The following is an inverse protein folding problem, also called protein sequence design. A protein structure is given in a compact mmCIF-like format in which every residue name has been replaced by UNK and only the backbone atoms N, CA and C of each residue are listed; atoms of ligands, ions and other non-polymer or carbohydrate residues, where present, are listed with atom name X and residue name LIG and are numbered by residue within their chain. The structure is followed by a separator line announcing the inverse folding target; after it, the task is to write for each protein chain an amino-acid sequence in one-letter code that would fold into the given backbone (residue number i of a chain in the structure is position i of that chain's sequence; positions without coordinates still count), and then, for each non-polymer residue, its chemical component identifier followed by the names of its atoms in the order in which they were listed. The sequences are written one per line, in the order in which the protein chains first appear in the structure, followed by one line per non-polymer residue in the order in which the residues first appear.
data_IF_079561630835
#
_entry.id   IF_079561630835
#
_cell.length_a   1.000
_cell.length_b   1.000
_cell.length_c   1.000
_cell.angle_alpha   90.00
_cell.angle_beta   90.00
_cell.angle_gamma   90.00
#
_symmetry.space_group_name_H-M   'P 1'
#
loop_
_entity.id
_entity.type
_entity.pdbx_description
1 polymer ?
#
# COMPACT_ATOMS: atom_id res chain seq x y z
N UNK A 1 -7.14 -29.28 -2.10
CA UNK A 1 -5.42 -29.02 -2.45
C UNK A 1 -4.52 -29.43 -1.53
N UNK A 2 -3.73 -30.20 -1.33
CA UNK A 2 -2.86 -30.91 -0.83
C UNK A 2 -1.41 -30.07 -1.05
N UNK A 3 -0.44 -29.83 -0.01
CA UNK A 3 1.18 -29.12 0.02
C UNK A 3 1.95 -30.34 -0.02
N UNK A 4 2.53 -30.52 -1.42
CA UNK A 4 3.41 -31.89 -1.18
C UNK A 4 4.88 -31.82 -0.81
N UNK A 5 5.33 -30.21 -0.91
CA UNK A 5 6.50 -29.97 -0.74
C UNK A 5 6.60 -28.21 -0.62
N UNK A 6 7.15 -27.92 0.04
CA UNK A 6 7.62 -26.31 -0.13
C UNK A 6 9.31 -25.79 0.02
N UNK A 7 9.14 -24.77 -0.64
CA UNK A 7 10.84 -24.13 -0.64
C UNK A 7 10.65 -22.86 -1.07
N UNK A 8 11.92 -22.04 -0.66
CA UNK A 8 11.72 -20.93 -0.66
C UNK A 8 13.52 -20.19 -1.13
N UNK A 9 13.49 -19.25 -1.69
CA UNK A 9 14.63 -18.81 -1.97
C UNK A 9 14.53 -17.18 -2.01
N UNK A 10 15.63 -16.69 -1.84
CA UNK A 10 15.83 -15.10 -2.06
C UNK A 10 15.73 -14.90 -3.73
N UNK A 11 15.73 -13.62 -4.11
CA UNK A 11 15.39 -12.82 -5.04
C UNK A 11 15.50 -10.80 -5.33
N UNK A 12 15.52 -10.32 -5.91
CA UNK A 12 15.72 -8.84 -6.06
C UNK A 12 14.47 -8.09 -6.25
N UNK A 13 13.94 -7.64 -5.25
CA UNK A 13 12.73 -6.53 -5.34
C UNK A 13 13.36 -5.30 -6.08
N UNK A 14 12.54 -4.48 -6.66
CA UNK A 14 11.99 -3.64 -7.76
C UNK A 14 13.39 -2.50 -7.31
N UNK A 15 14.10 -2.24 -5.87
CA UNK A 15 15.04 -1.33 -5.76
C UNK A 15 16.32 -2.24 -5.22
N UNK A 16 16.32 -3.68 -5.84
CA UNK A 16 17.34 -4.91 -6.04
C UNK A 16 17.80 -5.46 -4.12
N UNK A 17 16.86 -4.95 -3.52
CA UNK A 17 16.79 -5.29 -1.96
C UNK A 17 16.22 -7.11 -2.03
N UNK A 18 17.22 -8.07 -1.22
CA UNK A 18 16.57 -9.21 -1.06
C UNK A 18 15.63 -9.46 -0.69
N UNK A 19 14.29 -9.87 -0.81
CA UNK A 19 13.01 -10.25 -0.83
C UNK A 19 12.84 -11.94 -0.63
N UNK A 20 11.94 -12.46 -0.27
CA UNK A 20 11.73 -14.36 -0.11
C UNK A 20 10.74 -14.20 -1.21
N UNK A 21 10.84 -15.51 -2.10
CA UNK A 21 10.23 -15.83 -3.07
C UNK A 21 10.16 -17.68 -2.34
N UNK A 22 8.32 -17.99 -2.82
CA UNK A 22 8.16 -18.85 -1.46
C UNK A 22 7.14 -19.75 -2.91
N UNK A 23 7.84 -21.29 -3.29
CA UNK A 23 7.20 -21.92 -4.09
C UNK A 23 6.56 -23.42 -3.37
N UNK A 24 5.77 -23.62 -3.47
CA UNK A 24 4.81 -25.15 -3.00
C UNK A 24 4.36 -25.91 -4.26
N UNK A 25 4.73 -26.98 -3.97
CA UNK A 25 4.10 -27.83 -4.44
C UNK A 25 3.28 -29.00 -4.58
N UNK A 26 2.44 -29.34 -5.73
CA UNK A 26 1.08 -29.77 -5.40
C UNK A 26 0.45 -30.95 -6.47
N UNK A 27 -0.32 -31.35 -6.36
CA UNK A 27 -0.75 -32.65 -7.56
C UNK A 27 -0.86 -32.10 -8.58
N UNK A 28 -1.12 -31.04 -9.10
CA UNK A 28 -1.37 -30.29 -10.56
C UNK A 28 -0.43 -28.99 -10.80
N UNK A 29 0.72 -28.98 -10.18
CA UNK A 29 1.87 -28.22 -10.48
C UNK A 29 2.69 -27.46 -8.87
N UNK A 30 3.33 -26.21 -9.29
CA UNK A 30 4.29 -25.70 -8.79
C UNK A 30 3.41 -24.85 -8.74
N UNK A 31 3.30 -23.66 -8.15
CA UNK A 31 2.84 -22.29 -7.65
C UNK A 31 4.05 -21.57 -6.81
N UNK A 32 5.01 -20.11 -6.76
CA UNK A 32 4.98 -19.33 -6.35
C UNK A 32 4.47 -18.17 -6.72
N UNK A 33 5.20 -17.27 -4.64
CA UNK A 33 4.58 -15.92 -4.69
C UNK A 33 5.87 -15.48 -4.41
N UNK A 34 5.81 -13.78 -4.37
CA UNK A 34 7.12 -13.67 -3.84
C UNK A 34 6.40 -12.02 -2.84
N UNK A 35 7.67 -11.45 -1.38
CA UNK A 35 6.82 -10.45 -0.90
C UNK A 35 7.80 -9.38 -1.11
N UNK A 36 7.06 -7.97 -1.06
CA UNK A 36 7.44 -6.99 -1.44
C UNK A 36 8.11 -6.24 0.11
N UNK A 37 9.15 -5.26 -0.27
CA UNK A 37 9.38 -5.01 0.79
C UNK A 37 9.12 -3.25 1.04
N UNK A 38 9.20 -2.75 1.78
CA UNK A 38 9.02 -1.63 2.76
C UNK A 38 9.90 -0.76 3.40
N UNK A 39 10.08 0.43 2.85
CA UNK A 39 11.35 1.54 3.33
C UNK A 39 10.97 2.21 4.37
N UNK A 40 9.64 2.86 4.33
CA UNK A 40 8.75 3.66 5.66
C UNK A 40 7.99 2.65 6.16
N UNK A 41 8.24 2.02 7.62
CA UNK A 41 7.45 1.59 8.03
C UNK A 41 7.18 2.04 9.54
N UNK A 42 5.79 1.59 9.56
CA UNK A 42 5.46 1.86 11.18
C UNK A 42 6.00 1.64 12.20
N UNK A 43 5.91 2.04 13.29
CA UNK A 43 6.02 0.94 14.69
C UNK A 43 5.83 -0.22 15.07
N UNK A 44 4.70 -0.25 14.64
CA UNK A 44 4.05 -1.57 15.15
C UNK A 44 3.43 -2.54 14.05
N UNK A 45 4.47 -2.29 12.70
CA UNK A 45 4.29 -3.40 11.68
C UNK A 45 4.79 -4.56 12.64
N UNK A 46 4.44 -5.79 11.86
CA UNK A 46 4.53 -7.37 12.50
C UNK A 46 6.10 -7.19 11.44
N UNK A 47 7.41 -7.88 12.03
CA UNK A 47 8.40 -7.87 11.20
C UNK A 47 8.69 -8.52 10.14
N UNK A 48 9.11 -8.38 8.71
CA UNK A 48 9.38 -9.00 7.44
C UNK A 48 9.80 -10.40 7.59
N UNK A 49 10.83 -10.62 8.46
CA UNK A 49 11.17 -11.93 8.65
C UNK A 49 11.55 -11.96 10.27
N UNK A 50 11.41 -13.77 10.94
CA UNK A 50 11.35 -13.87 12.49
C UNK A 50 13.12 -13.30 12.90
N UNK A 51 14.12 -13.86 11.87
CA UNK A 51 15.47 -13.58 12.39
C UNK A 51 15.98 -12.83 11.19
N UNK A 52 15.85 -13.52 10.32
CA UNK A 52 16.22 -12.71 9.20
C UNK A 52 15.82 -13.63 7.78
N UNK A 53 16.41 -13.25 6.79
CA UNK A 53 15.79 -14.01 5.01
C UNK A 53 16.49 -15.23 4.86
N UNK A 54 17.19 -15.40 5.32
CA UNK A 54 18.25 -17.10 5.23
C UNK A 54 17.22 -17.86 6.23
N UNK A 55 17.19 -17.55 7.67
CA UNK A 55 16.77 -17.56 8.71
C UNK A 55 15.34 -18.60 8.40
N UNK A 56 14.56 -17.61 7.94
CA UNK A 56 12.96 -17.84 7.00
C UNK A 56 12.85 -18.72 6.00
N UNK A 57 14.18 -18.89 5.22
CA UNK A 57 14.19 -19.92 4.13
C UNK A 57 14.85 -21.36 4.73
N UNK A 58 15.34 -21.41 5.67
CA UNK A 58 15.98 -22.36 6.35
C UNK A 58 14.31 -23.04 6.89
N UNK A 59 13.84 -22.08 7.58
CA UNK A 59 12.49 -22.54 8.28
C UNK A 59 11.56 -23.13 7.61
N UNK A 60 11.41 -22.78 6.22
CA UNK A 60 10.17 -22.98 5.04
C UNK A 60 10.56 -24.39 4.93
N UNK A 61 11.73 -25.00 4.77
CA UNK A 61 12.75 -26.44 4.47
C UNK A 61 12.18 -26.87 5.62
N UNK A 62 12.39 -26.81 6.59
CA UNK A 62 12.26 -27.50 8.27
C UNK A 62 11.10 -27.87 8.57
N UNK A 63 10.19 -26.98 8.24
CA UNK A 63 8.55 -27.46 8.42
C UNK A 63 7.28 -27.93 7.23
N UNK A 64 8.13 -28.33 5.92
CA UNK A 64 7.58 -28.82 4.42
C UNK A 64 7.07 -30.01 4.77
N UNK A 65 7.45 -30.93 5.13
CA UNK A 65 6.65 -32.02 5.86
C UNK A 65 5.73 -31.96 6.93
N UNK A 66 5.49 -31.41 7.59
CA UNK A 66 3.78 -31.33 8.32
C UNK A 66 2.59 -30.13 7.31
N UNK A 67 3.10 -30.00 6.04
CA UNK A 67 2.39 -29.13 5.52
C UNK A 67 1.76 -30.57 4.41
N UNK A 68 2.16 -31.89 4.39
CA UNK A 68 2.06 -32.78 4.03
C UNK A 68 0.41 -33.25 3.91
N UNK A 69 0.12 -33.50 4.91
CA UNK A 69 -1.09 -34.25 5.49
C UNK A 69 -2.26 -32.60 5.45
N UNK A 70 -2.25 -31.52 5.38
CA UNK A 70 -3.13 -30.33 5.33
C UNK A 70 -3.82 -30.58 3.96
N UNK A 71 -5.19 -30.61 4.05
CA UNK A 71 -6.41 -30.58 2.87
C UNK A 71 -6.90 -29.17 2.59
N UNK A 72 -6.71 -28.24 2.28
CA UNK A 72 -6.61 -26.90 1.81
C UNK A 72 -8.14 -26.75 0.91
N UNK A 73 -9.08 -26.22 0.92
CA UNK A 73 -10.44 -26.23 0.24
C UNK A 73 -10.58 -24.79 -0.07
N UNK A 74 -10.79 -24.12 1.41
CA UNK A 74 -11.23 -22.69 0.61
C UNK A 74 -10.47 -21.50 1.32
N UNK A 75 -10.70 -20.36 0.86
CA UNK A 75 -9.60 -18.75 1.85
C UNK A 75 -9.34 -19.35 3.09
N UNK A 76 -10.73 -19.80 4.20
CA UNK A 76 -10.58 -19.73 5.53
C UNK A 76 -9.46 -20.84 5.96
N UNK A 77 -9.46 -21.60 5.13
CA UNK A 77 -8.70 -23.12 5.21
C UNK A 77 -6.90 -22.50 5.45
N UNK A 78 -6.93 -21.22 4.87
CA UNK A 78 -5.26 -20.84 5.36
C UNK A 78 -5.53 -20.26 6.70
N UNK A 79 -6.39 -20.88 7.80
CA UNK A 79 -5.95 -20.78 9.05
C UNK A 79 -4.85 -21.71 9.51
N UNK A 80 -4.91 -22.84 9.33
CA UNK A 80 -4.21 -24.12 9.11
C UNK A 80 -3.24 -23.63 8.44
N UNK A 81 -2.77 -22.76 7.73
CA UNK A 81 -1.64 -23.11 7.13
C UNK A 81 -0.57 -22.13 8.19
N UNK A 82 -1.44 -21.08 8.70
CA UNK A 82 -0.79 -20.21 9.53
C UNK A 82 -0.50 -20.74 10.81
N UNK A 83 -1.44 -21.65 11.11
CA UNK A 83 -1.46 -22.77 12.55
C UNK A 83 -0.40 -23.35 12.56
N UNK A 84 0.37 -23.55 11.35
CA UNK A 84 1.84 -24.28 11.25
C UNK A 84 3.07 -23.69 11.26
N UNK A 85 2.62 -22.85 10.83
CA UNK A 85 3.96 -21.72 10.85
C UNK A 85 3.82 -20.45 11.38
N UNK A 86 3.12 -20.17 12.19
CA UNK A 86 2.81 -18.91 12.51
C UNK A 86 3.83 -18.84 13.92
N UNK A 87 4.66 -17.61 14.26
CA UNK A 87 5.75 -17.63 15.21
C UNK A 87 7.22 -18.17 14.61
N UNK A 88 7.18 -18.76 13.29
CA UNK A 88 8.36 -19.40 13.49
C UNK A 88 8.67 -18.45 12.48
N UNK A 89 8.50 -17.92 11.11
CA UNK A 89 8.70 -16.79 10.08
C UNK A 89 7.88 -16.05 10.23
N UNK A 90 8.37 -14.79 9.63
CA UNK A 90 7.99 -13.41 9.62
C UNK A 90 6.99 -12.93 8.63
N UNK A 91 6.05 -11.75 8.66
CA UNK A 91 5.26 -11.72 7.69
C UNK A 91 5.14 -11.77 6.17
N UNK A 92 6.67 -10.94 5.76
CA UNK A 92 6.89 -11.41 4.21
C UNK A 92 6.68 -12.88 3.86
N UNK A 93 7.15 -13.53 4.70
CA UNK A 93 7.37 -15.31 4.48
C UNK A 93 6.20 -15.95 4.41
N UNK A 94 4.92 -15.00 5.30
CA UNK A 94 3.96 -16.08 5.41
C UNK A 94 2.68 -15.39 4.66
N UNK A 95 3.14 -14.60 4.16
CA UNK A 95 2.59 -13.55 2.95
C UNK A 95 2.88 -14.56 1.61
N UNK A 96 4.02 -14.24 0.93
CA UNK A 96 4.34 -15.34 -0.01
C UNK A 96 3.87 -16.60 0.11
N UNK A 97 4.18 -17.43 1.46
CA UNK A 97 3.08 -18.57 1.23
C UNK A 97 1.85 -18.78 1.15
N UNK A 98 0.93 -17.74 1.58
CA UNK A 98 -0.31 -17.94 1.67
C UNK A 98 -0.52 -17.62 -0.18
N UNK A 99 0.03 -16.77 -0.42
CA UNK A 99 -0.11 -16.39 -1.64
C UNK A 99 0.21 -17.05 -2.85
N UNK A 100 0.95 -18.29 -2.83
CA UNK A 100 1.27 -19.42 -3.35
C UNK A 100 0.48 -20.01 -3.35
N UNK A 101 -0.36 -20.14 -1.98
CA UNK A 101 -1.48 -21.80 -1.74
C UNK A 101 -2.95 -20.75 -2.53
N UNK A 102 -2.94 -20.22 -2.39
CA UNK A 102 -4.43 -19.06 -3.19
C UNK A 102 -3.82 -19.48 -4.87
N UNK A 103 -3.02 -19.09 -5.51
CA UNK A 103 -2.70 -19.52 -6.61
C UNK A 103 -3.22 -20.94 -7.45
N UNK A 104 -2.39 -21.81 -5.90
CA UNK A 104 -2.68 -22.69 -6.56
C UNK A 104 -3.64 -23.59 -6.27
N UNK A 105 -4.64 -23.23 -5.42
CA UNK A 105 -6.14 -23.49 -5.17
C UNK A 105 -6.93 -22.88 -5.95
N UNK A 106 -6.38 -21.83 -6.67
CA UNK A 106 -7.92 -21.29 -7.60
C UNK A 106 -7.51 -21.91 -8.92
N UNK A 107 -6.23 -22.32 -9.53
CA UNK A 107 -5.60 -23.30 -10.16
C UNK A 107 -6.85 -24.72 -10.12
N UNK A 108 -6.52 -25.21 -9.39
CA UNK A 108 -7.30 -26.18 -8.80
C UNK A 108 -9.08 -26.19 -8.84
N UNK A 109 -9.52 -25.22 -8.82
CA UNK A 109 -10.54 -24.88 -8.79
C UNK A 109 -10.89 -24.21 -10.02
N UNK A 110 -10.16 -24.39 -11.02
CA UNK A 110 -10.53 -23.78 -12.03
C UNK A 110 -11.57 -22.38 -12.07
N UNK A 111 -10.86 -21.46 -10.75
CA UNK A 111 -10.90 -20.00 -10.73
C UNK A 111 -9.93 -19.23 -10.53
N UNK A 112 -10.23 -17.98 -10.42
CA UNK A 112 -9.44 -16.22 -10.18
C UNK A 112 -8.90 -16.58 -9.09
N UNK A 113 -7.78 -16.16 -8.04
CA UNK A 113 -7.95 -15.92 -6.42
C UNK A 113 -8.87 -14.78 -5.78
N UNK A 114 -9.00 -14.08 -6.76
CA UNK A 114 -10.15 -12.80 -6.73
C UNK A 114 -11.54 -13.69 -6.41
N UNK A 115 -11.68 -14.80 -6.98
CA UNK A 115 -13.23 -15.88 -6.40
C UNK A 115 -13.26 -16.53 -5.30
N UNK A 116 -11.71 -17.07 -4.77
CA UNK A 116 -11.49 -17.61 -3.51
C UNK A 116 -11.91 -16.37 -2.44
N UNK A 117 -11.61 -15.62 -2.63
CA UNK A 117 -12.07 -14.31 -1.43
C UNK A 117 -13.75 -14.08 -1.51
N UNK A 118 -14.17 -13.60 -2.75
CA UNK A 118 -15.59 -12.84 -2.65
C UNK A 118 -16.09 -13.68 -4.10
N UNK A 119 -16.73 -14.91 -4.79
CA UNK A 119 -17.03 -15.30 -6.14
C UNK A 119 -18.49 -13.48 -6.57
N UNK A 120 -18.68 -13.29 -5.68
CA UNK A 120 -19.61 -12.21 -6.18
C UNK A 120 -19.18 -10.76 -6.20
N UNK A 121 -18.02 -10.95 -5.77
CA UNK A 121 -17.21 -9.50 -6.11
C UNK A 121 -17.73 -8.42 -7.02
N UNK A 122 -18.17 -7.01 -6.64
CA UNK A 122 -18.51 -6.54 -7.67
C UNK A 122 -17.98 -5.01 -7.50
N UNK A 123 -16.74 -5.05 -7.55
CA UNK A 123 -15.52 -3.94 -7.09
C UNK A 123 -15.04 -3.05 -8.12
N UNK A 124 -15.41 -1.77 -7.88
CA UNK A 124 -15.10 -0.35 -8.94
C UNK A 124 -13.82 0.31 -8.43
N UNK A 125 -12.69 -0.72 -9.00
CA UNK A 125 -11.66 0.10 -8.19
C UNK A 125 -11.19 1.66 -9.00
N UNK A 126 -10.43 2.56 -7.94
CA UNK A 126 -9.89 3.44 -8.90
C UNK A 126 -8.62 3.40 -8.62
N UNK A 127 -7.33 3.83 -9.26
CA UNK A 127 -6.37 4.23 -8.75
C UNK A 127 -5.85 5.35 -8.27
N UNK A 128 -5.46 5.24 -7.28
CA UNK A 128 -4.33 5.96 -5.87
C UNK A 128 -3.12 6.03 -6.91
N UNK A 129 -2.52 7.07 -7.56
CA UNK A 129 -1.77 7.42 -8.53
C UNK A 129 -0.55 8.59 -7.86
N UNK A 130 0.49 7.80 -7.56
CA UNK A 130 1.60 9.09 -7.49
C UNK A 130 2.46 9.51 -8.38
N UNK A 131 2.18 10.50 -8.65
CA UNK A 131 2.25 11.37 -9.46
C UNK A 131 4.16 12.19 -9.11
N UNK A 132 4.11 12.70 -8.03
CA UNK A 132 5.56 13.77 -7.30
C UNK A 132 5.85 13.23 -5.94
N UNK A 133 7.15 12.89 -5.69
CA UNK A 133 7.61 12.19 -4.52
C UNK A 133 8.34 13.46 -3.67
N UNK A 134 8.26 13.60 -2.81
CA UNK A 134 8.98 14.32 -1.39
C UNK A 134 9.84 12.90 -0.35
N UNK A 135 9.80 13.76 0.74
CA UNK A 135 9.59 12.92 2.20
C UNK A 135 11.10 12.22 1.72
N UNK A 136 10.66 10.50 2.17
CA UNK A 136 12.23 10.00 2.38
C UNK A 136 11.70 9.24 1.06
N UNK A 137 11.45 8.78 -0.12
CA UNK A 137 10.86 8.61 -1.29
C UNK A 137 12.30 9.43 -2.24
N UNK A 138 12.34 10.38 -2.48
CA UNK A 138 13.30 11.47 -2.92
C UNK A 138 14.60 11.66 -2.32
N UNK A 139 15.68 10.97 -2.66
CA UNK A 139 16.97 11.15 -2.42
C UNK A 139 17.44 12.13 -3.10
N UNK A 140 17.20 13.21 -3.54
CA UNK A 140 18.43 14.74 -3.86
C UNK A 140 19.59 14.49 -3.10
N UNK A 141 20.50 15.46 -3.52
CA UNK A 141 21.82 15.16 -3.26
C UNK A 141 21.92 16.63 -2.37
N UNK A 142 22.57 16.59 -1.21
CA UNK A 142 22.62 17.20 0.32
C UNK A 142 21.83 18.87 0.32
N UNK A 143 22.25 19.48 -0.92
CA UNK A 143 22.24 21.40 -1.21
C UNK A 143 20.62 21.22 -2.07
N UNK A 144 20.04 20.37 -2.14
CA UNK A 144 18.56 20.29 -3.05
C UNK A 144 17.43 20.17 -2.02
N UNK A 145 17.10 21.66 -1.58
CA UNK A 145 15.38 21.17 -1.13
C UNK A 145 14.33 20.22 -2.07
N UNK A 146 13.32 19.63 -1.44
CA UNK A 146 12.35 19.00 -2.01
C UNK A 146 11.14 19.23 -0.67
N UNK A 147 9.80 18.63 -1.61
CA UNK A 147 8.35 18.37 -0.72
C UNK A 147 9.11 17.74 0.75
N UNK A 148 8.35 17.96 2.09
CA UNK A 148 8.77 17.11 3.31
C UNK A 148 7.82 15.91 2.83
N UNK A 149 6.28 16.13 2.14
CA UNK A 149 5.56 14.98 2.11
C UNK A 149 6.06 14.40 1.57
N UNK A 150 5.59 12.92 1.82
CA UNK A 150 5.98 11.51 1.22
C UNK A 150 5.63 11.53 -0.20
N UNK A 151 4.35 11.93 -0.68
CA UNK A 151 3.68 11.67 -2.03
C UNK A 151 2.59 12.67 -2.13
N UNK A 152 2.69 13.19 -3.60
CA UNK A 152 1.37 13.80 -4.35
C UNK A 152 0.41 12.96 -4.97
N UNK A 153 -0.60 12.95 -4.53
CA UNK A 153 -1.18 11.26 -5.19
C UNK A 153 -2.62 12.45 -6.33
N UNK A 154 -2.37 11.70 -7.26
CA UNK A 154 -3.90 12.02 -8.43
C UNK A 154 -4.98 10.48 -8.31
N UNK A 155 -6.41 10.96 -8.17
CA UNK A 155 -7.43 10.03 -8.22
C UNK A 155 -8.04 11.01 -8.97
N UNK A 156 -7.98 10.25 -10.23
CA UNK A 156 -9.13 10.85 -11.41
C UNK A 156 -10.43 10.23 -11.01
N UNK A 157 -11.69 10.77 -11.34
CA UNK A 157 -12.77 10.05 -11.56
C UNK A 157 -13.09 9.43 -12.67
N UNK A 158 -13.24 7.70 -12.45
CA UNK A 158 -13.06 7.02 -13.61
C UNK A 158 -14.42 6.11 -13.25
N UNK A 159 -14.75 5.17 -14.27
CA UNK A 159 -15.77 3.95 -14.39
C UNK A 159 -15.09 2.75 -14.47
N UNK A 160 -14.00 2.79 -14.76
CA UNK A 160 -13.44 1.57 -15.20
C UNK A 160 -11.78 1.70 -14.38
N UNK A 161 -10.92 0.42 -14.04
CA UNK A 161 -9.57 0.66 -13.78
C UNK A 161 -8.65 0.71 -14.97
N UNK A 162 -9.09 0.62 -15.85
CA UNK A 162 -8.60 1.13 -17.59
C UNK A 162 -8.40 2.35 -17.78
N UNK A 163 -9.78 3.12 -17.63
CA UNK A 163 -9.88 4.66 -17.88
C UNK A 163 -9.57 4.95 -16.46
N UNK A 164 -9.34 4.71 -15.48
CA UNK A 164 -8.65 4.90 -14.10
C UNK A 164 -7.14 5.57 -14.37
N UNK A 165 -6.46 4.17 -14.69
CA UNK A 165 -5.06 4.24 -15.24
C UNK A 165 -4.65 5.20 -16.26
N UNK A 166 -5.25 5.18 -17.04
CA UNK A 166 -4.91 5.95 -18.97
C UNK A 166 -5.71 8.07 -18.27
N UNK A 167 -6.29 7.85 -17.49
CA UNK A 167 -6.03 9.56 -16.72
C UNK A 167 -4.97 9.27 -16.11
N UNK A 168 -4.63 8.64 -15.18
CA UNK A 168 -3.11 9.08 -14.02
C UNK A 168 -2.14 8.86 -14.87
N UNK A 169 -2.10 8.28 -15.78
CA UNK A 169 -0.77 8.47 -16.74
C UNK A 169 -0.62 9.63 -17.50
N UNK A 170 -1.94 10.13 -18.23
CA UNK A 170 -1.97 11.30 -19.38
C UNK A 170 -1.69 12.40 -18.22
N UNK A 171 -2.17 12.72 -16.70
CA UNK A 171 -2.08 13.72 -15.79
C UNK A 171 -0.21 13.78 -15.13
N UNK A 172 0.00 12.94 -14.98
CA UNK A 172 1.65 12.31 -14.81
C UNK A 172 2.46 13.05 -15.58
N UNK A 173 1.87 12.48 -16.91
CA UNK A 173 2.90 12.94 -17.70
C UNK A 173 3.00 14.56 -18.19
N UNK A 174 1.72 15.22 -18.10
CA UNK A 174 1.49 16.93 -17.84
C UNK A 174 2.24 17.12 -16.85
N UNK A 175 1.78 16.99 -15.79
CA UNK A 175 2.52 17.15 -14.59
C UNK A 175 3.99 17.25 -14.97
N UNK A 176 4.67 16.18 -15.77
CA UNK A 176 6.26 16.72 -15.59
C UNK A 176 6.55 17.86 -16.60
N UNK A 177 5.41 18.81 -17.37
CA UNK A 177 5.77 19.85 -18.60
C UNK A 177 5.83 21.23 -17.47
N UNK A 178 4.85 20.92 -16.54
CA UNK A 178 4.60 21.81 -15.92
C UNK A 178 5.62 21.89 -15.06
N UNK A 179 6.07 20.72 -14.15
CA UNK A 179 7.26 21.12 -13.37
C UNK A 179 8.51 21.45 -14.12
N UNK A 180 8.76 21.21 -15.13
CA UNK A 180 9.87 21.77 -15.93
C UNK A 180 9.79 23.66 -16.32
N UNK A 181 8.85 23.70 -16.47
CA UNK A 181 8.10 25.44 -16.25
C UNK A 181 8.31 25.79 -14.87
N UNK A 182 7.76 25.35 -14.21
CA UNK A 182 7.99 25.77 -12.56
C UNK A 182 8.78 25.59 -11.66
N UNK A 183 9.97 24.85 -11.33
CA UNK A 183 10.68 24.21 -10.98
C UNK A 183 11.95 24.52 -12.00
N UNK A 184 12.83 25.26 -11.65
CA UNK A 184 14.08 25.98 -12.39
C UNK A 184 14.95 24.66 -12.33
N UNK A 185 15.08 23.90 -11.01
CA UNK A 185 15.68 22.68 -10.89
C UNK A 185 15.33 20.64 -11.31
N UNK A 186 14.42 21.35 -11.77
CA UNK A 186 13.72 19.92 -12.35
C UNK A 186 14.16 19.39 -13.31
N UNK A 187 14.81 18.16 -12.68
CA UNK A 187 15.71 17.26 -13.80
C UNK A 187 15.00 16.36 -14.50
N UNK A 188 13.76 15.85 -14.29
CA UNK A 188 13.40 14.94 -15.14
C UNK A 188 13.52 13.82 -14.74
N UNK A 189 13.89 13.51 -13.39
CA UNK A 189 14.38 12.43 -11.98
C UNK A 189 13.32 11.77 -11.63
N UNK A 190 13.20 10.63 -11.65
CA UNK A 190 12.26 10.17 -10.38
C UNK A 190 12.55 8.93 -9.25
N UNK A 191 12.09 8.79 -8.63
CA UNK A 191 12.36 8.09 -7.46
C UNK A 191 12.03 6.96 -7.59
N UNK A 192 11.92 5.95 -5.96
CA UNK A 192 12.33 4.18 -6.25
C UNK A 192 10.41 4.16 -6.61
N UNK A 193 9.34 5.20 -6.69
CA UNK A 193 8.26 4.38 -6.99
C UNK A 193 7.71 5.18 -8.31
N UNK A 194 8.75 5.33 -9.20
CA UNK A 194 8.86 6.35 -10.40
C UNK A 194 7.90 7.34 -10.42
N UNK A 195 7.91 8.24 -9.24
CA UNK A 195 7.17 9.90 -8.99
C UNK A 195 7.77 10.57 -9.19
N UNK A 196 7.66 11.83 -10.19
CA UNK A 196 8.86 12.93 -10.65
C UNK A 196 9.34 13.21 -8.99
N UNK A 197 10.69 13.86 -9.31
CA UNK A 197 11.53 14.50 -8.49
C UNK A 197 11.26 15.90 -8.28
N UNK A 198 10.87 16.60 -7.73
CA UNK A 198 11.01 18.32 -7.74
C UNK A 198 11.70 19.19 -6.23
N UNK A 199 11.96 20.21 -6.79
CA UNK A 199 12.97 21.05 -5.12
C UNK A 199 11.35 21.53 -4.54
N UNK A 200 10.06 21.83 -5.00
CA UNK A 200 9.30 22.78 -4.80
C UNK A 200 8.83 22.59 -3.46
N UNK A 201 8.56 23.52 -2.94
CA UNK A 201 6.98 23.14 -1.56
C UNK A 201 6.39 22.26 -1.76
N UNK A 202 5.52 21.58 -0.57
CA UNK A 202 3.92 21.19 -0.75
C UNK A 202 2.67 22.54 -1.63
N UNK A 203 2.86 23.70 -1.14
CA UNK A 203 1.90 24.56 -1.79
C UNK A 203 2.19 24.25 -3.43
N UNK A 204 3.25 24.93 -3.45
CA UNK A 204 3.63 25.31 -4.78
C UNK A 204 3.50 23.70 -5.84
N UNK A 205 3.78 22.67 -5.34
CA UNK A 205 3.48 21.13 -5.31
C UNK A 205 1.51 21.02 -5.65
N UNK A 206 0.52 21.81 -5.04
CA UNK A 206 -0.47 21.44 -4.91
C UNK A 206 -1.04 22.10 -5.86
N UNK A 207 -0.44 23.32 -5.98
CA UNK A 207 -0.97 24.08 -7.04
C UNK A 207 -0.85 23.82 -8.28
N UNK A 208 0.20 23.14 -8.69
CA UNK A 208 0.40 22.72 -9.99
C UNK A 208 -0.58 21.78 -10.43
N UNK A 209 -0.38 20.84 -9.53
CA UNK A 209 -1.94 19.59 -9.30
C UNK A 209 -3.10 19.93 -9.80
N UNK A 210 -3.59 21.26 -9.19
CA UNK A 210 -4.85 21.56 -8.78
C UNK A 210 -4.90 21.96 -10.08
N UNK A 211 -4.36 22.90 -11.02
CA UNK A 211 -4.05 23.29 -12.45
C UNK A 211 -4.94 22.11 -13.71
N UNK A 212 -4.78 20.66 -13.44
CA UNK A 212 -5.19 19.59 -13.97
C UNK A 212 -6.96 19.36 -13.55
N UNK A 213 -7.22 19.90 -12.54
CA UNK A 213 -8.46 19.61 -12.25
C UNK A 213 -9.51 18.58 -12.14
N UNK A 214 -8.58 17.60 -11.33
CA UNK A 214 -9.11 16.14 -11.37
C UNK A 214 -9.12 16.08 -9.71
N UNK A 215 -9.75 15.00 -8.84
CA UNK A 215 -9.19 14.84 -7.49
C UNK A 215 -7.96 14.45 -7.10
N UNK A 216 -7.30 14.90 -6.16
CA UNK A 216 -5.84 14.83 -5.52
C UNK A 216 -5.66 15.09 -3.94
N UNK A 217 -4.44 14.27 -4.00
CA UNK A 217 -4.12 14.49 -2.24
C UNK A 217 -3.04 14.12 -2.02
N UNK A 218 -2.72 13.64 -0.53
CA UNK A 218 -0.36 13.47 -0.48
C UNK A 218 -0.91 11.83 0.78
N UNK A 219 -0.06 12.06 0.39
CA UNK A 219 0.52 11.35 1.98
C UNK A 219 1.37 11.47 2.55
N UNK A 220 1.33 12.25 3.53
CA UNK A 220 1.99 12.84 4.66
C UNK A 220 3.20 12.44 5.46
N UNK A 221 2.95 11.38 5.53
CA UNK A 221 3.85 10.52 6.69
C UNK A 221 4.74 10.58 7.76
N UNK A 222 3.83 11.91 7.86
CA UNK A 222 4.27 13.26 9.23
C UNK A 222 5.16 12.06 10.03
N UNK A 223 4.96 10.80 10.60
CA UNK A 223 5.74 10.18 11.54
C UNK A 223 7.30 10.07 11.06
N UNK A 224 7.53 10.53 9.66
CA UNK A 224 8.91 10.00 9.51
C UNK A 224 9.48 11.36 9.76
N UNK A 225 8.77 12.41 10.19
CA UNK A 225 9.65 13.97 10.29
C UNK A 225 9.12 14.40 11.45
N UNK A 226 8.62 13.43 12.44
CA UNK A 226 7.88 14.13 13.83
C UNK A 226 9.23 13.62 14.99
N UNK A 227 9.58 15.01 15.51
CA UNK A 227 11.16 14.20 16.17
C UNK A 227 10.19 15.60 17.88
N UNK A 228 10.97 15.01 19.03
CA UNK A 228 11.05 15.94 19.82
C UNK A 228 9.51 16.51 19.94
N UNK A 229 8.27 15.86 19.96
CA UNK A 229 7.13 16.71 19.80
C UNK A 229 6.98 18.16 19.03
N UNK A 230 7.37 18.22 17.67
CA UNK A 230 7.23 18.89 16.87
C UNK A 230 7.44 18.07 15.59
N UNK A 231 6.84 18.69 14.23
CA UNK A 231 7.31 18.38 12.72
C UNK A 231 7.63 19.37 12.56
N UNK A 232 9.08 18.79 12.14
CA UNK A 232 10.09 19.45 11.21
C UNK A 232 10.16 19.35 9.87
N UNK A 233 9.22 20.57 9.41
CA UNK A 233 9.13 20.57 7.78
C UNK A 233 10.80 21.17 7.60
N UNK A 234 11.60 21.11 6.49
CA UNK A 234 12.70 21.65 5.79
C UNK A 234 12.44 22.57 4.41
N UNK A 235 11.03 22.33 4.04
CA UNK A 235 11.14 23.44 2.70
C UNK A 235 9.98 24.18 2.48
N UNK A 236 9.23 24.85 3.27
CA UNK A 236 10.26 25.86 4.32
C UNK A 236 10.40 25.44 5.42
N UNK A 237 11.92 26.35 6.07
CA UNK A 237 12.60 24.96 7.50
C UNK A 237 11.94 25.91 8.58
N UNK A 238 10.40 25.22 9.01
CA UNK A 238 9.32 25.88 10.23
C UNK A 238 8.57 24.37 11.34
N UNK A 239 9.64 24.24 12.23
CA UNK A 239 8.81 23.01 12.87
C UNK A 239 7.54 23.29 13.09
N UNK A 240 6.84 22.49 13.35
CA UNK A 240 5.21 22.82 13.82
C UNK A 240 5.03 21.98 15.17
N UNK A 241 4.05 22.41 16.22
CA UNK A 241 3.78 21.26 17.35
C UNK A 241 2.68 20.80 16.59
N UNK A 242 1.47 20.14 17.46
CA UNK A 242 0.32 19.41 17.25
C UNK A 242 -0.65 20.17 16.69
N UNK A 243 -0.68 21.27 17.26
CA UNK A 243 -1.66 22.59 16.97
C UNK A 243 -1.79 23.08 15.66
N UNK A 244 -0.65 23.44 15.73
CA UNK A 244 -0.02 24.14 14.10
C UNK A 244 0.00 23.09 12.97
N UNK A 245 0.71 22.26 12.71
CA UNK A 245 0.30 20.81 12.16
C UNK A 245 -1.50 20.53 12.31
N UNK A 246 -2.68 20.79 13.37
CA UNK A 246 -3.23 20.38 12.53
C UNK A 246 -3.97 21.43 11.57
N UNK A 247 -3.63 22.95 12.08
CA UNK A 247 -4.01 24.07 11.36
C UNK A 247 -3.12 24.24 10.16
N UNK A 248 -2.20 23.73 9.95
CA UNK A 248 -1.77 23.23 8.55
C UNK A 248 -2.28 22.59 7.34
N UNK A 249 -2.41 21.84 8.07
CA UNK A 249 -3.12 20.27 7.53
C UNK A 249 -4.76 20.88 7.18
N UNK A 250 -5.10 21.62 7.94
CA UNK A 250 -6.65 21.84 7.52
C UNK A 250 -6.61 23.18 6.35
N UNK A 251 -5.59 23.67 6.60
CA UNK A 251 -5.64 25.02 5.56
C UNK A 251 -5.28 24.52 4.28
N UNK A 252 -4.53 23.35 3.60
CA UNK A 252 -4.06 22.62 2.74
C UNK A 252 -5.26 21.78 2.35
N UNK A 253 -6.04 21.03 3.20
CA UNK A 253 -7.43 20.76 2.66
C UNK A 253 -7.98 21.61 2.52
N UNK A 254 -8.51 22.96 2.99
CA UNK A 254 -9.18 24.11 2.45
C UNK A 254 -8.82 24.97 1.20
N UNK A 255 -7.96 24.90 1.18
CA UNK A 255 -7.32 26.02 0.24
C UNK A 255 -6.72 24.98 -0.95
N UNK A 256 -6.60 23.81 -1.30
CA UNK A 256 -6.53 23.26 -2.01
C UNK A 256 -7.53 21.96 -2.60
N UNK A 257 -8.68 21.71 -1.91
CA UNK A 257 -9.78 20.73 -1.95
C UNK A 257 -9.27 19.69 -2.24
N UNK A 258 -8.37 19.66 -1.24
CA UNK A 258 -8.27 18.17 -1.06
C UNK A 258 -8.92 17.01 -0.70
N UNK A 259 -9.28 16.01 -1.56
CA UNK A 259 -10.07 14.39 -1.61
C UNK A 259 -9.16 14.00 -0.90
N UNK A 260 -7.98 13.66 -0.69
CA UNK A 260 -7.33 12.77 -0.09
C UNK A 260 -6.15 13.25 0.64
N UNK A 261 -6.19 12.80 2.32
CA UNK A 261 -5.18 13.13 3.09
C UNK A 261 -4.62 11.96 3.93
N UNK A 262 -3.53 11.08 3.68
CA UNK A 262 -3.00 10.01 4.22
C UNK A 262 -1.91 10.65 4.94
N UNK A 263 -2.05 9.91 6.20
CA UNK A 263 -1.03 10.13 7.31
C UNK A 263 -0.78 11.57 7.55
N UNK A 264 -1.53 12.85 8.28
CA UNK A 264 -1.41 13.91 8.49
C UNK A 264 -0.59 14.23 9.66
N UNK A 265 -0.54 13.18 11.09
CA UNK A 265 0.38 12.99 11.98
C UNK A 265 0.85 11.67 12.06
N UNK A 266 1.73 12.04 13.44
CA UNK A 266 2.36 11.18 14.12
C UNK A 266 1.43 9.55 14.36
N UNK A 267 1.66 8.21 14.11
CA UNK A 267 1.52 7.18 14.26
C UNK A 267 0.49 6.88 15.71
N UNK A 268 0.84 7.42 16.46
CA UNK A 268 -0.17 7.45 18.11
C UNK A 268 -0.73 8.32 18.21
N UNK A 269 -1.29 9.82 17.15
CA UNK A 269 -2.00 10.97 17.35
C UNK A 269 -3.57 10.81 17.13
N UNK A 270 -4.10 9.40 17.14
CA UNK A 270 -5.74 9.32 17.35
C UNK A 270 -6.74 10.60 17.28
N UNK A 271 -6.04 11.25 17.89
CA UNK A 271 -7.07 12.38 18.36
C UNK A 271 -6.81 13.65 17.42
N UNK A 272 -5.73 13.70 16.70
CA UNK A 272 -5.55 14.89 16.00
C UNK A 272 -6.22 14.13 14.75
N UNK A 273 -6.20 12.69 14.37
CA UNK A 273 -7.16 12.32 13.09
C UNK A 273 -8.53 12.48 13.57
N UNK A 274 -9.16 12.52 14.08
CA UNK A 274 -10.16 12.67 14.61
C UNK A 274 -10.73 13.74 14.46
N UNK A 275 -10.31 15.20 14.89
CA UNK A 275 -10.25 16.66 15.24
C UNK A 275 -10.32 16.99 13.88
N UNK A 276 -9.51 16.22 12.88
CA UNK A 276 -8.97 16.86 11.66
C UNK A 276 -10.64 16.03 10.40
N UNK A 277 -10.61 14.67 10.89
CA UNK A 277 -11.86 13.89 10.02
C UNK A 277 -13.40 15.07 10.28
N UNK A 278 -13.52 15.50 11.99
CA UNK A 278 -14.51 15.94 12.14
C UNK A 278 -14.75 17.03 11.41
N UNK A 279 -13.84 18.21 10.99
CA UNK A 279 -13.82 19.26 10.54
C UNK A 279 -13.65 18.83 9.17
N UNK A 280 -13.27 17.93 8.32
CA UNK A 280 -13.60 17.48 6.94
C UNK A 280 -14.17 16.50 6.84
N UNK A 281 -15.24 16.28 6.88
CA UNK A 281 -15.96 14.73 7.32
C UNK A 281 -15.62 14.34 5.25
N UNK A 282 -15.53 15.22 4.19
CA UNK A 282 -15.74 14.92 2.70
C UNK A 282 -14.94 14.32 2.39
N UNK A 283 -13.37 14.89 2.90
CA UNK A 283 -11.94 14.52 2.63
C UNK A 283 -11.67 12.96 2.90
N UNK A 284 -11.29 12.50 2.59
CA UNK A 284 -10.69 10.58 3.07
C UNK A 284 -9.36 11.02 3.78
N UNK A 285 -9.61 10.88 5.07
CA UNK A 285 -8.30 10.65 6.34
C UNK A 285 -8.32 9.78 6.38
N UNK A 286 -6.96 9.29 5.80
CA UNK A 286 -6.46 7.82 5.42
C UNK A 286 -5.22 7.77 6.38
N UNK A 287 -5.36 6.72 7.24
CA UNK A 287 -4.73 5.70 8.00
C UNK A 287 -3.99 4.42 7.52
N UNK A 288 -2.39 5.05 6.99
CA UNK A 288 -1.67 3.97 7.44
C UNK A 288 -0.92 4.03 7.93
N UNK A 289 0.31 4.37 8.69
CA UNK A 289 1.31 4.17 10.06
C UNK A 289 0.19 4.36 11.26
N UNK A 290 -0.41 4.88 11.20
CA UNK A 290 -1.67 4.96 11.70
C UNK A 290 -2.18 3.00 12.45
N UNK A 291 -2.79 2.74 11.34
CA UNK A 291 -3.09 1.57 11.44
C UNK A 291 -2.40 0.18 11.36
N UNK A 292 -1.28 0.31 10.52
CA UNK A 292 -0.68 -0.62 9.99
C UNK A 292 -0.96 -2.14 9.60
N UNK A 293 -2.27 -2.13 8.87
CA UNK A 293 -3.04 -3.35 8.32
C UNK A 293 -3.50 -4.16 10.03
N UNK A 294 -3.43 -3.46 10.83
CA UNK A 294 -4.11 -4.34 11.98
C UNK A 294 -5.18 -4.14 12.97
N UNK A 295 -6.14 -5.40 12.89
CA UNK A 295 -7.31 -5.42 13.49
C UNK A 295 -7.33 -4.58 14.88
N UNK A 296 -6.23 -4.39 15.97
CA UNK A 296 -6.52 -4.07 17.08
C UNK A 296 -6.36 -2.01 16.93
N UNK A 297 -5.40 -1.92 15.77
CA UNK A 297 -5.48 -0.05 15.94
C UNK A 297 -6.57 0.03 14.88
N UNK A 298 -6.74 -0.92 13.93
CA UNK A 298 -8.39 -0.04 12.99
C UNK A 298 -9.54 -0.27 14.18
N UNK A 299 -9.46 -1.10 15.14
CA UNK A 299 -10.70 -0.98 16.13
C UNK A 299 -10.17 0.36 16.79
N UNK A 300 -9.31 0.40 17.51
CA UNK A 300 -8.87 2.18 18.05
C UNK A 300 -9.50 2.92 17.07
N UNK A 301 -9.03 2.73 16.03
CA UNK A 301 -9.53 4.08 15.04
C UNK A 301 -11.11 4.01 14.83
N UNK A 302 -11.67 3.01 14.67
CA UNK A 302 -13.30 3.22 14.58
C UNK A 302 -13.67 3.80 16.05
N UNK A 303 -13.32 3.08 16.81
CA UNK A 303 -14.20 3.51 18.32
C UNK A 303 -13.63 5.76 18.63
N UNK A 304 -12.11 5.93 18.20
CA UNK A 304 -12.06 7.06 18.18
C UNK A 304 -12.73 8.10 17.07
N UNK A 305 -13.14 7.32 15.78
CA UNK A 305 -13.40 8.25 14.75
C UNK A 305 -12.53 8.94 14.00
N UNK A 306 -11.09 8.45 14.00
CA UNK A 306 -10.23 8.94 13.51
C UNK A 306 -9.89 8.95 12.05
N UNK A 307 -10.33 8.16 11.37
CA UNK A 307 -9.97 7.75 9.59
C UNK A 307 -11.67 7.69 9.54
N UNK A 308 -11.70 7.54 7.89
CA UNK A 308 -13.35 7.45 7.20
C UNK A 308 -12.34 6.12 5.90
N UNK A 309 -11.21 6.28 5.65
CA UNK A 309 -10.65 5.30 5.17
C UNK A 309 -9.07 5.06 5.55
N UNK A 310 -8.69 3.30 5.46
CA UNK A 310 -7.66 2.94 5.50
C UNK A 310 -6.36 2.06 4.34
N UNK A 311 -5.17 2.41 4.36
CA UNK A 311 -4.31 1.75 3.38
C UNK A 311 -4.16 0.20 4.05
N UNK A 312 -4.11 -0.78 3.49
CA UNK A 312 -4.02 -2.04 3.52
C UNK A 312 -3.21 -2.87 2.99
N UNK A 313 -1.72 -3.00 3.69
CA UNK A 313 -0.65 -3.88 2.75
C UNK A 313 -0.73 -4.97 3.51
N UNK A 314 -1.16 -5.91 2.86
CA UNK A 314 -1.23 -6.86 3.22
C UNK A 314 -0.03 -7.97 3.97
N UNK A 315 1.38 -7.62 3.50
CA UNK A 315 2.37 -7.99 4.21
C UNK A 315 3.00 -7.09 5.64
N UNK A 316 2.64 -6.45 5.55
CA UNK A 316 2.54 -5.33 7.44
C UNK A 316 1.77 -6.54 8.50
N UNK A 317 1.19 -7.34 8.16
CA UNK A 317 0.12 -8.18 9.18
C UNK A 317 1.01 -9.81 8.84
N UNK A 318 1.30 -9.93 7.60
CA UNK A 318 1.83 -11.02 6.93
C UNK A 318 0.30 -12.07 6.58
N UNK A 319 -0.55 -12.43 7.48
CA UNK A 319 -1.85 -13.09 7.21
C UNK A 319 -2.58 -12.39 6.61
N UNK A 320 -3.24 -13.39 5.64
CA UNK A 320 -4.21 -12.97 4.90
C UNK A 320 -5.82 -12.96 5.47
N UNK A 321 -5.87 -14.11 6.82
CA UNK A 321 -7.22 -14.19 7.25
C UNK A 321 -7.37 -12.52 8.38
N UNK A 322 -6.18 -12.56 8.67
CA UNK A 322 -5.78 -11.09 9.26
C UNK A 322 -6.34 -10.24 8.36
N UNK A 323 -6.11 -9.69 7.02
CA UNK A 323 -6.27 -8.85 6.21
C UNK A 323 -7.69 -9.17 6.02
N UNK A 324 -8.36 -10.38 5.83
CA UNK A 324 -9.85 -10.13 5.45
C UNK A 324 -10.48 -9.46 6.91
N UNK A 325 -9.77 -10.07 7.86
CA UNK A 325 -10.56 -9.03 9.08
C UNK A 325 -10.72 -7.82 9.03
N UNK A 326 -9.71 -7.15 8.94
CA UNK A 326 -9.71 -5.61 8.55
C UNK A 326 -10.42 -5.22 7.51
N UNK A 327 -10.49 -5.86 6.32
CA UNK A 327 -11.61 -5.28 5.11
C UNK A 327 -12.66 -5.46 5.92
N UNK A 328 -12.92 -6.57 6.33
CA UNK A 328 -14.46 -7.13 7.29
C UNK A 328 -14.79 -5.98 7.90
N UNK A 329 -14.11 -5.21 8.99
CA UNK A 329 -13.96 -4.35 9.96
C UNK A 329 -14.46 -2.74 9.03
N UNK A 330 -13.52 -2.67 8.34
CA UNK A 330 -13.53 -1.63 7.54
C UNK A 330 -14.87 -1.39 7.07
N UNK A 331 -15.09 -2.73 6.35
CA UNK A 331 -16.79 -2.58 5.41
C UNK A 331 -18.00 -2.39 6.52
N UNK A 332 -18.23 -3.04 7.61
CA UNK A 332 -19.34 -3.13 8.71
C UNK A 332 -19.25 -1.58 9.09
N UNK A 333 -17.82 -0.81 9.23
CA UNK A 333 -17.74 0.70 9.23
C UNK A 333 -18.10 1.83 8.24
N UNK A 334 -18.17 1.32 7.09
CA UNK A 334 -17.70 2.18 5.86
C UNK A 334 -17.12 2.89 5.72
N UNK A 335 -15.88 2.26 6.22
CA UNK A 335 -14.43 2.66 6.18
C UNK A 335 -13.95 2.44 4.68
N UNK A 336 -13.27 3.53 3.93
CA UNK A 336 -12.81 3.13 2.34
C UNK A 336 -11.61 2.53 2.86
N UNK A 337 -11.90 1.21 1.94
CA UNK A 337 -10.51 0.67 1.72
C UNK A 337 -9.38 0.83 0.52
N UNK A 338 -8.39 1.44 0.89
CA UNK A 338 -7.36 1.52 -0.48
C UNK A 338 -6.62 0.52 -0.40
N UNK A 339 -6.26 -0.73 -0.85
CA UNK A 339 -5.00 -1.70 -1.23
C UNK A 339 -3.61 -0.78 -1.62
N UNK A 340 -2.94 -0.91 -0.88
CA UNK A 340 -1.51 -0.32 -1.22
C UNK A 340 -0.70 -1.24 -1.49
N UNK A 341 0.82 -1.18 -2.29
CA UNK A 341 1.76 -1.69 -2.49
C UNK A 341 2.97 -0.69 -1.87
N UNK A 342 3.62 -2.11 -1.68
CA UNK A 342 5.53 -1.29 -0.81
C UNK A 342 6.42 -0.19 -1.84
N UNK A 343 7.13 0.33 -0.94
CA UNK A 343 7.93 0.89 -2.13
C UNK A 343 9.39 -0.04 -2.39
N UNK A 344 9.64 -1.29 -2.22
CA UNK A 344 9.98 -2.40 -3.00
C UNK A 344 9.17 -3.83 -3.60
N UNK A 345 8.70 -3.30 -4.39
CA UNK A 345 7.81 -4.50 -5.12
C UNK A 345 8.16 -5.27 -5.79
N UNK A 346 7.64 -6.53 -6.36
CA UNK A 346 8.10 -7.73 -7.14
C UNK A 346 7.68 -7.98 -8.69
N UNK A 347 7.35 -9.01 -9.71
CA UNK A 347 6.47 -8.93 -10.24
C UNK A 347 5.45 -10.03 -9.97
N UNK A 348 4.84 -9.84 -8.47
CA UNK A 348 3.63 -10.50 -7.89
C UNK A 348 2.37 -9.65 -8.08
N UNK A 349 1.50 -10.19 -8.57
CA UNK A 349 0.51 -9.06 -8.93
C UNK A 349 -0.42 -9.64 -8.09
N UNK A 350 -0.77 -10.33 -7.28
CA UNK A 350 -1.91 -10.70 -6.13
C UNK A 350 -2.36 -9.75 -5.18
N UNK A 351 -1.58 -8.60 -5.14
CA UNK A 351 -2.32 -7.47 -4.76
C UNK A 351 -3.83 -7.10 -5.85
N UNK A 352 -3.84 -7.08 -7.12
CA UNK A 352 -4.82 -6.96 -7.67
C UNK A 352 -6.03 -7.49 -6.99
N UNK A 353 -5.86 -9.09 -7.26
CA UNK A 353 -6.49 -9.97 -6.80
C UNK A 353 -7.08 -9.89 -5.18
N UNK A 354 -6.61 -9.44 -4.35
CA UNK A 354 -7.14 -9.35 -3.43
C UNK A 354 -7.83 -7.81 -3.04
N UNK A 355 -7.43 -6.88 -4.06
CA UNK A 355 -7.97 -5.31 -4.02
C UNK A 355 -9.45 -5.61 -4.39
N UNK A 356 -9.60 -6.70 -5.78
CA UNK A 356 -10.92 -7.32 -6.50
C UNK A 356 -11.90 -7.82 -4.85
N UNK A 357 -11.65 -8.62 -4.98
CA UNK A 357 -11.94 -9.94 -4.08
C UNK A 357 -12.74 -9.45 -2.84
N UNK A 358 -11.58 -8.38 -2.16
CA UNK A 358 -12.48 -7.75 -0.99
C UNK A 358 -12.95 -6.16 -1.07
N UNK A 359 -13.43 -6.08 -2.39
CA UNK A 359 -14.13 -4.99 -2.72
C UNK A 359 -13.59 -4.32 -2.67
N UNK A 360 -12.16 -3.26 -2.46
CA UNK A 360 -11.60 -1.79 -2.13
C UNK A 360 -12.21 -0.83 -2.97
N UNK A 361 -12.23 -0.02 -2.38
CA UNK A 361 -12.78 1.32 -3.41
C UNK A 361 -11.25 2.10 -4.10
N UNK A 362 -9.91 1.75 -3.41
CA UNK A 362 -9.09 2.07 -4.18
C UNK A 362 -7.96 1.10 -4.35
N UNK A 363 -6.75 1.63 -5.25
CA UNK A 363 -6.01 1.03 -5.39
C UNK A 363 -4.40 1.87 -5.89
N UNK A 364 -3.34 1.64 -4.59
CA UNK A 364 -2.41 2.55 -4.09
C UNK A 364 -1.01 1.61 -4.93
N UNK A 365 -1.09 1.49 -6.28
CA UNK A 365 0.19 0.59 -6.93
C UNK A 365 1.37 0.97 -7.92
N UNK A 366 1.23 2.45 -7.42
CA UNK A 366 1.95 3.50 -8.77
C UNK A 366 1.32 3.62 -10.08
N UNK A 367 1.99 4.41 -10.89
CA UNK A 367 1.33 4.50 -11.90
C UNK A 367 2.42 4.20 -13.34
N UNK A 368 3.73 3.99 -12.50
CA UNK A 368 4.76 3.59 -13.68
C UNK A 368 5.98 2.22 -13.25
N UNK A 369 6.19 1.41 -14.18
CA UNK A 369 7.35 1.23 -13.89
C UNK A 369 6.64 -1.19 -14.23
N UNK A 370 7.40 -1.98 -14.18
CA UNK A 370 7.42 -3.01 -14.55
C UNK A 370 6.86 -3.98 -13.43
N UNK A 371 7.23 -3.92 -12.04
CA UNK A 371 6.47 -4.16 -11.15
C UNK A 371 5.08 -3.51 -10.40
N UNK A 372 4.48 -2.38 -10.84
CA UNK A 372 3.69 -1.82 -10.59
C UNK A 372 2.92 -1.87 -11.89
N UNK A 373 3.26 -2.07 -12.72
CA UNK A 373 2.27 -2.29 -13.88
C UNK A 373 2.14 -3.60 -14.33
N UNK A 374 2.37 -4.47 -13.63
CA UNK A 374 1.69 -5.71 -13.57
C UNK A 374 0.82 -5.97 -12.38
N UNK A 375 0.53 -5.55 -11.69
CA UNK A 375 -0.85 -5.25 -10.57
C UNK A 375 -1.68 -4.75 -11.42
N UNK A 376 -1.71 -3.13 -11.91
CA UNK A 376 -2.34 -2.52 -12.52
C UNK A 376 -2.90 -3.30 -14.20
N UNK A 377 -2.32 -4.18 -15.18
CA UNK A 377 -2.59 -5.31 -16.07
C UNK A 377 -3.70 -6.00 -15.37
N UNK A 378 -3.25 -6.50 -14.02
CA UNK A 378 -4.09 -7.75 -13.52
C UNK A 378 -5.54 -7.17 -13.31
N UNK A 379 -5.73 -5.88 -12.41
CA UNK A 379 -6.96 -5.40 -12.20
C UNK A 379 -7.50 -5.18 -13.67
N UNK A 380 -6.71 -4.75 -14.40
CA UNK A 380 -8.14 -4.30 -15.67
C UNK A 380 -7.88 -5.78 -16.43
N UNK A 381 -7.92 -6.87 -16.37
CA UNK A 381 -8.04 -8.18 -16.80
C UNK A 381 -9.21 -8.65 -15.69
N UNK A 382 -8.79 -8.50 -14.66
CA UNK A 382 -10.08 -9.10 -13.86
C UNK A 382 -11.32 -8.42 -13.78
N UNK A 383 -11.50 -6.95 -14.29
CA UNK A 383 -12.58 -5.96 -14.48
C UNK A 383 -13.01 -6.48 -15.70
N UNK A 384 -12.27 -7.12 -16.66
CA UNK A 384 -12.63 -7.24 -18.31
C UNK A 384 -13.33 -8.78 -18.27
N UNK A 385 -13.41 -9.54 -16.99
CA UNK A 385 -13.62 -11.18 -16.82
C UNK A 385 -15.18 -11.15 -16.36
N UNK A 386 -15.84 -9.98 -16.24
CA UNK A 386 -16.71 -9.53 -15.67
C UNK A 386 -17.59 -9.29 -17.17
#
# INVERSE_FOLDING_TARGET
MIIKDLSAKSIPDSRKEKTIFVTIKTSIGNFSASAPNGKSKGKYEKPSYKKNLEGDIKKIKEVSDYFSEENIESFEDLKRVEDVIEGFVGANTLFALESAVLKALAKEQKKEVWQLINPNANAKIRFVGNAIGGGKHSHINSDSKKPDFQEFLIIPQAKTAKESFEKNERVKKNLKNLLKEKDEKFKGLKNDEDAWITSLNEKEVFEIIKSEKIPFGADVAASSFYNRKKYNYQNPMFPRNKEEQLNYVSNLIKNFDLFYIEDPFEEDDFESFAKLLKKFPNTLIVGDDLTVTNPKRLEKAIEMKSINAIIVKPNQIGSMTKVAEVCKMAKEKEIKIVFSHRSGETMESILADLAFGFEANFLKCGITGKEREVKIKRLIEIEGLR
#
